data_IF_007684183223
#
_entry.id   IF_007684183223
#
_cell.length_a   1.000
_cell.length_b   1.000
_cell.length_c   1.000
_cell.angle_alpha   90.00
_cell.angle_beta   90.00
_cell.angle_gamma   90.00
#
_symmetry.space_group_name_H-M   'P 1'
#
loop_
_entity.id
_entity.type
_entity.pdbx_description
1 polymer ?
#
# COMPACT_ATOMS: atom_id res chain seq x y z
N UNK A 1 38.47 3.61 3.96
CA UNK A 1 38.01 5.28 4.15
C UNK A 1 36.60 5.39 4.61
N UNK A 2 36.75 6.24 5.92
CA UNK A 2 35.32 5.66 6.80
C UNK A 2 34.05 6.22 6.01
N UNK A 3 33.01 5.45 6.31
CA UNK A 3 31.69 5.48 6.22
C UNK A 3 31.18 6.21 7.04
N UNK A 4 31.26 7.88 7.12
CA UNK A 4 30.55 7.97 8.16
C UNK A 4 29.32 8.84 7.20
N UNK A 5 28.48 7.75 8.06
CA UNK A 5 26.75 7.63 8.28
C UNK A 5 26.48 8.44 9.34
N UNK A 6 27.03 9.09 9.86
CA UNK A 6 26.03 10.37 10.72
C UNK A 6 25.41 10.76 9.68
N UNK A 7 24.27 10.47 9.13
CA UNK A 7 22.78 10.91 9.17
C UNK A 7 22.86 12.26 9.78
N UNK A 8 22.97 13.14 9.97
CA UNK A 8 22.78 14.27 10.69
C UNK A 8 21.57 15.13 10.36
N UNK A 9 20.90 14.36 11.19
CA UNK A 9 19.05 14.54 11.72
C UNK A 9 19.51 15.32 12.66
N UNK A 10 19.54 16.57 12.17
CA UNK A 10 19.96 17.27 13.58
C UNK A 10 18.67 17.25 14.23
N UNK A 11 19.14 17.69 15.41
CA UNK A 11 18.43 17.85 16.65
C UNK A 11 16.86 18.26 16.57
N UNK A 12 17.32 19.17 15.99
CA UNK A 12 16.05 20.32 14.97
C UNK A 12 14.33 19.89 14.50
N UNK A 13 15.11 19.14 13.79
CA UNK A 13 14.35 18.06 12.85
C UNK A 13 13.62 16.75 13.58
N UNK A 14 14.05 16.55 14.67
CA UNK A 14 13.72 15.70 15.68
C UNK A 14 12.50 15.96 16.41
N UNK A 15 12.75 17.38 17.02
CA UNK A 15 11.95 17.99 17.72
C UNK A 15 10.87 18.87 16.86
N UNK A 16 11.18 19.11 15.33
CA UNK A 16 9.81 19.55 14.72
C UNK A 16 9.17 18.81 14.62
N UNK A 17 9.38 17.34 14.45
CA UNK A 17 8.44 15.95 13.75
C UNK A 17 7.37 15.91 15.39
N UNK A 18 8.35 15.75 16.94
CA UNK A 18 7.54 15.90 17.89
C UNK A 18 6.72 16.95 17.97
N UNK A 19 7.08 18.20 17.72
CA UNK A 19 6.43 19.03 17.92
C UNK A 19 5.28 19.46 16.81
N UNK A 20 4.98 18.78 15.80
CA UNK A 20 4.52 18.25 14.91
C UNK A 20 3.09 17.29 15.21
N UNK A 21 3.83 16.00 16.08
CA UNK A 21 2.62 15.08 16.56
C UNK A 21 1.99 15.68 17.86
N UNK A 22 2.52 16.57 18.76
CA UNK A 22 2.13 17.72 19.59
C UNK A 22 0.61 18.01 19.61
N UNK A 23 0.97 18.63 18.48
CA UNK A 23 0.08 20.07 17.59
C UNK A 23 -1.20 18.76 17.22
N UNK A 24 -0.95 17.49 16.37
CA UNK A 24 -2.60 16.98 16.65
C UNK A 24 -2.62 16.29 17.61
N UNK A 25 -2.09 16.28 18.63
CA UNK A 25 -2.80 15.78 19.86
C UNK A 25 -3.65 16.69 20.48
N UNK A 26 -2.62 17.62 20.66
CA UNK A 26 -3.64 19.22 21.15
C UNK A 26 -4.52 19.60 20.08
N UNK A 27 -4.58 19.17 19.09
CA UNK A 27 -5.84 19.47 17.94
C UNK A 27 -7.03 18.35 18.40
N UNK A 28 -6.54 17.32 18.14
CA UNK A 28 -7.78 15.89 18.81
C UNK A 28 -8.52 16.43 19.82
N UNK A 29 -7.36 16.20 21.25
CA UNK A 29 -7.68 16.92 22.46
C UNK A 29 -8.59 18.05 22.71
N UNK A 30 -8.37 18.92 22.00
CA UNK A 30 -9.06 20.25 22.11
C UNK A 30 -10.31 20.06 20.96
N UNK A 31 -10.32 19.33 20.34
CA UNK A 31 -11.95 19.31 19.45
C UNK A 31 -12.64 18.19 20.75
N UNK A 32 -12.01 17.27 21.45
CA UNK A 32 -12.97 16.18 22.47
C UNK A 32 -13.24 17.02 23.59
N UNK A 33 -12.11 17.68 24.21
CA UNK A 33 -12.52 18.69 25.28
C UNK A 33 -13.81 20.04 25.44
N UNK A 34 -13.58 20.77 24.15
CA UNK A 34 -14.45 21.45 23.53
C UNK A 34 -16.08 21.20 23.67
N UNK A 35 -16.18 19.70 23.87
CA UNK A 35 -17.41 19.24 24.09
C UNK A 35 -18.08 19.33 25.45
N UNK A 36 -17.13 19.57 26.29
CA UNK A 36 -17.71 19.26 27.95
C UNK A 36 -17.68 20.69 28.52
N UNK A 37 -16.85 21.46 28.32
CA UNK A 37 -16.77 22.35 29.40
C UNK A 37 -17.61 23.73 28.88
N UNK A 38 -18.10 23.85 27.50
CA UNK A 38 -19.27 24.93 27.42
C UNK A 38 -20.62 24.62 26.67
N UNK A 39 -21.58 24.27 28.09
CA UNK A 39 -22.89 24.40 27.49
C UNK A 39 -23.59 25.32 26.78
N UNK A 40 -23.08 25.81 25.45
CA UNK A 40 -23.26 26.46 24.38
C UNK A 40 -23.38 25.39 23.30
N UNK A 41 -24.25 25.53 22.26
CA UNK A 41 -24.03 24.84 20.72
C UNK A 41 -23.04 25.44 20.28
N UNK A 42 -21.59 25.58 20.10
CA UNK A 42 -20.70 26.11 19.35
C UNK A 42 -21.15 25.14 17.73
N UNK A 43 -21.23 26.15 16.57
CA UNK A 43 -21.30 25.26 15.49
C UNK A 43 -20.62 24.33 15.21
N UNK A 44 -21.10 22.90 14.29
CA UNK A 44 -19.71 21.92 14.29
C UNK A 44 -19.27 22.62 13.31
N UNK A 45 -19.37 23.38 12.50
CA UNK A 45 -18.59 24.30 11.78
C UNK A 45 -17.04 24.40 12.06
N UNK A 46 -17.13 25.58 13.20
CA UNK A 46 -16.67 26.10 13.98
C UNK A 46 -15.31 25.13 14.30
N UNK A 47 -15.88 24.20 15.20
CA UNK A 47 -15.00 23.29 15.91
C UNK A 47 -13.73 22.24 14.28
N UNK A 48 -14.51 22.37 13.50
CA UNK A 48 -14.08 21.28 12.41
C UNK A 48 -13.10 22.33 11.42
N UNK A 49 -13.76 23.45 11.39
CA UNK A 49 -12.39 24.53 10.98
C UNK A 49 -11.46 24.51 11.79
N UNK A 50 -11.11 25.01 13.27
CA UNK A 50 -10.53 25.04 14.33
C UNK A 50 -9.33 23.59 14.10
N UNK A 51 -10.01 22.40 13.87
CA UNK A 51 -9.12 21.32 13.70
C UNK A 51 -8.94 21.11 12.41
N UNK A 52 -9.11 21.79 11.49
CA UNK A 52 -8.55 21.93 10.07
C UNK A 52 -7.47 22.78 9.79
N UNK A 53 -7.14 23.79 10.59
CA UNK A 53 -6.46 25.03 11.26
C UNK A 53 -5.36 24.32 11.54
N UNK A 54 -5.65 23.40 12.73
CA UNK A 54 -4.63 23.15 13.55
C UNK A 54 -3.71 21.52 12.47
N UNK A 55 -4.31 20.88 11.99
CA UNK A 55 -3.93 19.84 11.07
C UNK A 55 -3.39 20.14 10.13
N UNK A 56 -3.58 21.93 9.22
CA UNK A 56 -2.89 22.53 8.28
C UNK A 56 -1.39 23.40 8.51
N UNK A 57 -1.62 23.41 10.26
CA UNK A 57 -0.23 23.62 10.77
C UNK A 57 0.45 22.54 11.30
N UNK A 58 0.30 21.67 11.65
CA UNK A 58 1.12 20.45 11.68
C UNK A 58 2.29 19.53 10.49
N UNK A 59 0.64 19.57 9.49
CA UNK A 59 1.33 19.07 8.35
C UNK A 59 2.35 19.79 7.79
N UNK A 60 2.29 21.40 8.13
CA UNK A 60 3.30 22.49 7.78
C UNK A 60 4.33 22.11 7.93
N UNK A 61 4.41 22.16 9.24
CA UNK A 61 5.78 22.14 10.43
C UNK A 61 5.92 20.33 9.99
N UNK A 62 5.59 19.60 9.71
CA UNK A 62 6.14 18.20 9.22
C UNK A 62 6.83 18.18 7.75
N UNK A 63 6.11 18.76 6.45
CA UNK A 63 7.10 18.59 5.70
C UNK A 63 7.90 20.00 5.55
N UNK A 64 7.63 20.65 6.43
CA UNK A 64 9.32 21.25 6.29
C UNK A 64 10.45 20.80 6.88
N UNK A 65 10.19 20.02 7.45
CA UNK A 65 11.52 18.87 8.17
C UNK A 65 12.37 17.99 6.76
N UNK A 66 13.98 18.02 7.25
CA UNK A 66 14.52 17.45 6.22
C UNK A 66 13.72 15.99 5.65
N UNK A 67 13.08 14.87 6.71
CA UNK A 67 12.06 13.73 6.35
C UNK A 67 11.29 14.29 5.64
N UNK A 68 10.27 15.55 5.87
CA UNK A 68 9.37 15.65 4.92
C UNK A 68 9.80 15.91 3.51
N UNK A 69 10.55 16.55 3.25
CA UNK A 69 11.06 16.84 2.02
C UNK A 69 12.01 15.95 1.74
N UNK A 70 12.41 15.19 1.99
CA UNK A 70 12.99 13.86 1.50
C UNK A 70 12.02 12.89 0.81
N UNK A 71 10.59 12.90 1.27
CA UNK A 71 9.73 11.97 1.18
C UNK A 71 9.18 12.70 -0.62
N UNK A 72 9.38 13.93 -0.16
CA UNK A 72 8.64 14.90 -1.47
C UNK A 72 9.51 14.54 -2.52
N UNK A 73 10.82 14.38 -2.70
CA UNK A 73 11.85 13.88 -3.51
C UNK A 73 11.46 12.28 -3.84
N UNK A 74 11.50 11.45 -2.90
CA UNK A 74 11.03 10.45 -3.18
C UNK A 74 9.96 10.02 -4.27
N UNK A 75 9.05 10.50 -3.71
CA UNK A 75 7.57 10.70 -4.30
C UNK A 75 7.68 11.13 -5.92
N UNK A 76 8.42 11.92 -6.10
CA UNK A 76 8.71 12.75 -7.52
C UNK A 76 9.59 11.49 -8.25
N UNK A 77 10.84 11.10 -7.80
CA UNK A 77 11.60 10.20 -7.95
C UNK A 77 10.86 8.73 -8.37
N UNK A 78 10.25 8.36 -7.68
CA UNK A 78 9.12 6.58 -7.81
C UNK A 78 8.01 7.38 -8.77
N UNK A 79 8.03 8.39 -9.23
CA UNK A 79 6.94 8.78 -10.92
C UNK A 79 7.94 8.81 -11.76
N UNK A 80 9.29 9.08 -11.86
CA UNK A 80 9.88 9.15 -13.12
C UNK A 80 10.45 7.59 -13.44
N UNK A 81 10.90 6.63 -11.98
CA UNK A 81 11.27 5.50 -12.45
C UNK A 81 9.34 4.49 -12.73
N UNK A 82 8.70 4.90 -12.35
CA UNK A 82 7.49 3.68 -12.66
C UNK A 82 7.22 4.41 -14.40
N UNK A 83 7.80 5.58 -14.91
CA UNK A 83 7.18 6.11 -16.57
C UNK A 83 8.63 5.07 -17.43
N UNK A 84 9.87 4.45 -16.66
CA UNK A 84 11.11 4.00 -17.66
C UNK A 84 10.49 2.12 -17.15
N UNK A 85 9.31 1.96 -16.49
CA UNK A 85 8.68 1.00 -16.34
C UNK A 85 7.69 0.49 -18.18
N UNK A 86 8.65 -0.03 -18.98
CA UNK A 86 7.99 -0.71 -20.00
C UNK A 86 7.19 -1.60 -19.77
N UNK A 87 5.56 -0.92 -19.50
CA UNK A 87 4.47 -2.10 -19.23
C UNK A 87 4.71 -3.12 -21.00
N UNK A 88 4.19 -4.25 -20.77
CA UNK A 88 3.95 -5.68 -21.61
C UNK A 88 2.97 -4.98 -22.47
N UNK A 89 2.90 -4.99 -23.98
CA UNK A 89 1.88 -4.86 -24.85
C UNK A 89 0.94 -6.02 -24.30
N UNK A 90 -0.28 -5.50 -24.66
CA UNK A 90 -1.79 -6.56 -24.90
C UNK A 90 -1.47 -7.34 -26.25
N UNK A 91 -0.82 -7.44 -26.34
CA UNK A 91 -0.06 -8.50 -27.33
C UNK A 91 0.81 -9.49 -26.99
N UNK A 92 1.68 -9.16 -26.34
CA UNK A 92 2.77 -10.24 -25.30
C UNK A 92 1.86 -10.33 -24.42
N UNK A 93 1.15 -10.17 -23.42
CA UNK A 93 0.63 -10.94 -22.47
C UNK A 93 0.23 -12.03 -22.70
N UNK A 94 -1.14 -11.40 -24.19
CA UNK A 94 -1.98 -12.53 -24.70
C UNK A 94 -0.93 -13.69 -25.35
N UNK A 95 -0.32 -13.17 -25.86
CA UNK A 95 0.71 -14.40 -26.19
C UNK A 95 1.25 -15.86 -25.31
N UNK A 96 2.04 -14.82 -24.23
CA UNK A 96 1.97 -15.81 -22.90
C UNK A 96 1.06 -16.48 -22.32
N UNK A 97 -0.40 -16.08 -22.64
CA UNK A 97 -1.75 -16.50 -21.59
C UNK A 97 -2.00 -17.67 -22.51
N UNK A 98 -2.21 -17.30 -23.76
CA UNK A 98 -2.15 -18.34 -25.05
C UNK A 98 -1.81 -19.99 -25.36
N UNK A 99 -0.48 -19.05 -24.75
CA UNK A 99 1.04 -19.99 -24.88
C UNK A 99 0.67 -21.44 -23.07
N UNK A 100 0.44 -20.45 -22.40
CA UNK A 100 0.38 -21.36 -21.49
C UNK A 100 -1.00 -21.76 -21.16
N UNK A 101 -2.01 -21.50 -21.72
CA UNK A 101 -3.57 -22.40 -22.06
C UNK A 101 -3.28 -23.50 -22.94
N UNK A 102 -2.61 -23.42 -23.87
CA UNK A 102 -1.85 -24.92 -24.60
C UNK A 102 -1.45 -25.59 -24.01
N UNK A 103 -0.15 -25.20 -23.33
CA UNK A 103 0.57 -26.76 -22.32
C UNK A 103 -0.85 -27.06 -21.12
N UNK A 104 -1.79 -26.50 -20.77
CA UNK A 104 -2.75 -27.01 -19.63
C UNK A 104 -3.47 -27.49 -20.28
N UNK A 105 -4.20 -27.22 -21.70
CA UNK A 105 -5.23 -28.04 -22.22
C UNK A 105 -4.55 -29.30 -22.88
N UNK A 106 -3.32 -29.33 -22.99
CA UNK A 106 -2.75 -31.12 -23.51
C UNK A 106 -2.35 -31.56 -21.99
N UNK A 107 -2.25 -31.08 -20.71
CA UNK A 107 -1.64 -31.70 -19.34
C UNK A 107 -3.38 -32.13 -19.29
N UNK A 108 -4.26 -31.47 -19.52
CA UNK A 108 -5.24 -31.94 -19.22
C UNK A 108 -6.23 -33.18 -19.79
N UNK A 109 -5.77 -33.01 -20.88
CA UNK A 109 -6.19 -34.24 -21.86
C UNK A 109 -5.18 -35.29 -21.46
N UNK A 110 -4.07 -35.40 -21.52
CA UNK A 110 -3.08 -36.32 -20.74
C UNK A 110 -3.34 -36.90 -19.80
N UNK A 111 -3.92 -35.93 -18.31
CA UNK A 111 -4.47 -36.74 -17.26
C UNK A 111 -5.32 -37.12 -17.47
N UNK A 112 -6.87 -36.62 -18.05
CA UNK A 112 -7.98 -37.21 -18.37
C UNK A 112 -7.87 -38.86 -18.44
N UNK A 113 -7.21 -38.76 -19.85
CA UNK A 113 -6.69 -39.81 -20.27
C UNK A 113 -6.06 -41.50 -19.48
N UNK A 114 -4.92 -40.72 -18.76
CA UNK A 114 -4.49 -41.62 -17.76
C UNK A 114 -5.35 -41.78 -16.94
N UNK A 115 -6.33 -41.45 -16.33
CA UNK A 115 -7.33 -41.19 -15.25
C UNK A 115 -8.60 -41.93 -15.18
N UNK A 116 -9.02 -42.13 -16.89
CA UNK A 116 -9.78 -42.88 -17.76
C UNK A 116 -9.55 -44.60 -18.17
N UNK A 117 -8.27 -44.44 -18.06
CA UNK A 117 -7.09 -45.76 -18.48
C UNK A 117 -6.85 -46.60 -16.88
N UNK A 118 -6.78 -45.90 -16.16
CA UNK A 118 -6.31 -46.57 -14.31
C UNK A 118 -7.55 -46.86 -14.39
N UNK A 119 -8.98 -45.66 -14.45
CA UNK A 119 -10.05 -46.35 -13.61
C UNK A 119 -10.75 -47.65 -14.39
N UNK A 120 -10.41 -48.14 -15.58
CA UNK A 120 -10.84 -49.06 -16.59
C UNK A 120 -10.10 -50.51 -15.95
N UNK A 121 -8.47 -50.02 -15.87
CA UNK A 121 -7.93 -51.05 -15.45
C UNK A 121 -7.97 -51.50 -13.94
N UNK A 122 -8.30 -50.39 -12.92
CA UNK A 122 -9.03 -51.09 -12.05
C UNK A 122 -10.12 -51.29 -11.38
N UNK A 123 -11.08 -51.19 -12.78
CA UNK A 123 -12.46 -51.78 -12.58
C UNK A 123 -12.36 -53.60 -13.48
N UNK A 124 -11.60 -53.74 -13.79
CA UNK A 124 -11.22 -55.24 -14.90
C UNK A 124 -10.58 -56.21 -13.72
N UNK A 125 -9.75 -55.56 -13.12
CA UNK A 125 -9.18 -56.26 -11.55
C UNK A 125 -9.58 -56.11 -10.36
N UNK A 126 -10.53 -55.44 -10.27
CA UNK A 126 -11.64 -55.91 -9.22
C UNK A 126 -12.84 -56.90 -9.16
N UNK A 127 -12.91 -57.40 -10.28
CA UNK A 127 -13.63 -58.19 -11.32
C UNK A 127 -15.26 -57.70 -11.07
N UNK A 128 -15.35 -55.75 -11.61
CA UNK A 128 -16.58 -55.40 -11.96
C UNK A 128 -16.77 -55.56 -13.15
N UNK A 129 -17.13 -56.59 -13.58
CA UNK A 129 -18.06 -56.93 -15.00
C UNK A 129 -19.28 -56.69 -14.53
N UNK A 130 -20.42 -56.07 -15.72
CA UNK A 130 -21.47 -55.88 -15.63
C UNK A 130 -22.31 -55.20 -14.94
#
# INVERSE_FOLDING_TARGET
MSVNTEEQGSSLDTVKLIVSLALLITGIAGFYYFETWQGEAVSLLLRVLGLLAIVGAAVFTALSTLSGKRLLGFMKDSRLEVRKMVWPTRAETLQTTLMVMVIVLVLAIFLWGVDSLLGWSVKSLLGGGS
#
